data_IF_568257545693
#
_entry.id   IF_568257545693
#
_cell.length_a   1.000
_cell.length_b   1.000
_cell.length_c   1.000
_cell.angle_alpha   90.00
_cell.angle_beta   90.00
_cell.angle_gamma   90.00
#
_symmetry.space_group_name_H-M   'P 1'
#
loop_
_entity.id
_entity.type
_entity.pdbx_description
1 polymer ?
#
# COMPACT_ATOMS: atom_id res chain seq x y z
N UNK A 1 28.21 -16.93 5.02
CA UNK A 1 27.80 -16.44 6.26
C UNK A 1 27.04 -14.93 6.03
N UNK A 2 27.94 -13.80 5.19
CA UNK A 2 28.03 -12.18 4.60
C UNK A 2 26.55 -12.61 3.54
N UNK A 3 26.74 -13.37 2.81
CA UNK A 3 25.88 -13.74 1.78
C UNK A 3 24.21 -14.06 2.35
N UNK A 4 24.15 -14.79 3.25
CA UNK A 4 23.11 -15.39 3.86
C UNK A 4 22.32 -14.28 4.87
N UNK A 5 23.17 -13.66 5.21
CA UNK A 5 22.85 -11.92 6.40
C UNK A 5 22.13 -11.26 5.30
N UNK A 6 22.84 -10.90 4.45
CA UNK A 6 22.52 -10.07 3.07
C UNK A 6 20.88 -10.40 2.45
N UNK A 7 20.90 -11.90 2.31
CA UNK A 7 19.46 -12.78 1.47
C UNK A 7 18.68 -12.05 2.53
N UNK A 8 18.79 -12.24 4.06
CA UNK A 8 17.74 -11.80 5.25
C UNK A 8 17.49 -10.53 5.43
N UNK A 9 18.22 -9.36 5.01
CA UNK A 9 17.80 -8.05 4.70
C UNK A 9 17.16 -7.54 3.47
N UNK A 10 16.78 -8.60 2.91
CA UNK A 10 16.00 -8.15 1.51
C UNK A 10 14.71 -8.98 1.44
N UNK A 11 13.21 -9.11 2.17
CA UNK A 11 12.79 -9.52 1.86
C UNK A 11 11.41 -8.93 0.71
N UNK A 12 11.21 -9.77 -0.55
CA UNK A 12 10.41 -9.70 -1.30
C UNK A 12 8.94 -10.35 -0.59
N UNK A 13 8.12 -9.97 -0.77
CA UNK A 13 6.46 -10.45 -0.35
C UNK A 13 5.44 -10.35 -1.50
N UNK A 14 4.95 -11.13 -1.92
CA UNK A 14 4.05 -11.54 -2.80
C UNK A 14 2.47 -12.02 -2.20
N UNK A 15 2.05 -10.72 -2.02
CA UNK A 15 0.53 -11.34 -1.58
C UNK A 15 -0.64 -11.40 -2.60
N UNK A 16 -1.20 -12.44 -2.64
CA UNK A 16 -2.24 -13.04 -3.56
C UNK A 16 -3.57 -12.91 -2.89
N UNK A 17 -4.39 -12.50 -3.61
CA UNK A 17 -5.77 -12.25 -2.77
C UNK A 17 -6.86 -13.54 -3.62
N UNK A 18 -7.01 -14.33 -2.91
CA UNK A 18 -8.12 -15.09 -3.52
C UNK A 18 -9.92 -15.44 -3.48
N UNK A 19 -10.06 -14.79 -2.11
CA UNK A 19 -11.05 -14.49 -0.88
C UNK A 19 -11.00 -13.49 -0.01
N UNK A 20 -12.38 -12.98 0.23
CA UNK A 20 -12.16 -12.41 1.24
C UNK A 20 -11.98 -12.49 2.44
N UNK A 21 -10.61 -11.94 2.55
CA UNK A 21 -10.53 -11.60 4.24
C UNK A 21 -10.81 -11.40 5.54
N UNK A 22 -11.94 -11.67 6.40
CA UNK A 22 -12.76 -10.82 7.17
C UNK A 22 -11.50 -11.05 8.37
N UNK A 23 -10.22 -10.14 8.07
CA UNK A 23 -9.76 -9.81 9.44
C UNK A 23 -9.95 -8.79 10.43
N UNK A 24 -10.44 -9.41 11.00
CA UNK A 24 -10.63 -8.16 12.17
C UNK A 24 -9.31 -8.19 13.29
N UNK A 25 -8.69 -7.10 12.53
CA UNK A 25 -7.14 -7.05 13.73
C UNK A 25 -7.38 -5.71 14.32
N UNK A 26 -7.31 -5.74 15.73
CA UNK A 26 -7.26 -4.28 16.11
C UNK A 26 -5.56 -4.00 16.10
N UNK A 27 -5.50 -2.72 15.54
CA UNK A 27 -4.44 -1.93 15.03
C UNK A 27 -3.72 -1.57 16.60
N UNK A 28 -4.56 -0.94 17.67
CA UNK A 28 -4.34 -0.18 18.57
C UNK A 28 -3.26 -1.40 19.48
N UNK A 29 -4.15 -2.49 19.19
CA UNK A 29 -3.29 -4.00 20.40
C UNK A 29 -2.54 -3.78 19.26
N UNK A 30 -1.97 -4.02 18.56
CA UNK A 30 -0.60 -4.98 17.56
C UNK A 30 0.41 -3.98 17.60
N UNK A 31 -0.19 -2.36 17.99
CA UNK A 31 1.07 -1.22 18.45
C UNK A 31 1.57 -1.76 19.90
N UNK A 32 0.73 -1.84 21.06
CA UNK A 32 1.08 -1.91 22.07
C UNK A 32 1.99 -3.29 22.84
N UNK A 33 2.09 -4.48 21.55
CA UNK A 33 2.69 -5.93 21.16
C UNK A 33 3.69 -5.73 20.21
N UNK A 34 3.53 -4.71 19.59
CA UNK A 34 4.79 -4.37 18.50
C UNK A 34 5.59 -2.98 19.31
N UNK A 35 6.68 -4.12 20.48
CA UNK A 35 7.76 -3.04 20.96
C UNK A 35 8.84 -2.65 20.20
N UNK A 36 8.63 -3.61 19.11
CA UNK A 36 9.66 -3.48 18.50
C UNK A 36 9.86 -2.87 16.96
N UNK A 37 10.85 -1.58 16.32
CA UNK A 37 10.83 -1.05 15.29
C UNK A 37 10.20 -2.20 14.41
N UNK A 38 9.66 -1.49 13.06
CA UNK A 38 8.76 -2.15 11.95
C UNK A 38 9.58 -2.55 11.32
N UNK A 39 9.69 -4.11 10.61
CA UNK A 39 10.32 -5.15 10.04
C UNK A 39 10.75 -3.95 8.44
N UNK A 40 12.13 -3.39 8.53
CA UNK A 40 12.60 -2.77 7.60
C UNK A 40 13.17 -3.23 6.45
N UNK A 41 13.16 -4.95 6.73
CA UNK A 41 14.03 -5.82 5.55
C UNK A 41 12.72 -5.62 4.42
N UNK A 42 11.87 -5.69 4.56
CA UNK A 42 11.17 -5.59 3.38
C UNK A 42 11.08 -4.70 2.42
N UNK A 43 11.70 -4.59 1.23
CA UNK A 43 12.05 -3.82 0.38
C UNK A 43 10.80 -3.79 -0.86
N UNK A 44 10.08 -4.81 -1.36
CA UNK A 44 9.62 -5.20 -2.47
C UNK A 44 8.21 -5.98 -2.14
N UNK A 45 7.00 -5.05 -2.25
CA UNK A 45 5.40 -5.88 -1.65
C UNK A 45 5.07 -6.11 -3.16
N UNK A 46 5.18 -7.26 -3.45
CA UNK A 46 3.79 -7.36 -4.64
C UNK A 46 2.54 -7.77 -4.25
N UNK A 47 1.33 -6.87 -4.81
CA UNK A 47 0.25 -7.37 -4.61
C UNK A 47 -0.84 -7.43 -5.38
N UNK A 48 -1.41 -8.41 -5.51
CA UNK A 48 -2.68 -9.03 -6.66
C UNK A 48 -3.94 -9.38 -6.04
N UNK A 49 -4.80 -8.55 -6.70
CA UNK A 49 -6.16 -8.81 -5.96
C UNK A 49 -6.51 -9.64 -7.01
N UNK A 50 -7.32 -10.69 -6.91
CA UNK A 50 -8.30 -11.77 -7.94
C UNK A 50 -9.94 -11.77 -6.94
N UNK A 51 -10.94 -11.07 -8.25
CA UNK A 51 -11.84 -10.68 -7.57
C UNK A 51 -12.21 -9.36 -7.13
N UNK A 52 -13.32 -8.59 -7.50
CA UNK A 52 -13.55 -7.60 -7.08
C UNK A 52 -14.09 -7.44 -5.10
N UNK A 53 -13.02 -7.65 -4.35
CA UNK A 53 -13.58 -8.11 -3.09
C UNK A 53 -13.32 -6.83 -2.32
N UNK A 54 -13.59 -5.89 -2.76
CA UNK A 54 -13.88 -4.46 -2.30
C UNK A 54 -12.97 -4.18 -0.82
N UNK A 55 -11.61 -4.70 -0.64
CA UNK A 55 -10.08 -4.71 -0.13
C UNK A 55 -10.03 -3.30 0.84
N UNK A 56 -10.29 -2.36 -0.30
CA UNK A 56 -10.03 -0.78 -0.30
C UNK A 56 -10.95 -0.34 0.79
N UNK A 57 -11.97 -0.77 0.99
CA UNK A 57 -12.93 0.31 1.59
C UNK A 57 -12.59 -0.18 3.05
N UNK A 58 -11.26 0.67 3.74
CA UNK A 58 -11.07 -0.10 5.16
C UNK A 58 -10.35 -0.82 5.30
N UNK A 59 -9.12 -1.44 4.55
CA UNK A 59 -8.61 -2.44 5.08
C UNK A 59 -7.59 -2.02 6.37
N UNK A 60 -8.34 -3.09 7.10
CA UNK A 60 -7.30 -2.89 8.38
C UNK A 60 -6.11 -4.10 8.48
N UNK A 61 -5.98 -5.09 7.45
CA UNK A 61 -5.11 -5.45 6.74
C UNK A 61 -4.19 -4.71 6.18
N UNK A 62 -3.94 -3.05 5.35
CA UNK A 62 -3.06 -2.65 5.11
C UNK A 62 -2.55 -1.77 5.94
N UNK A 63 -3.27 -1.37 7.08
CA UNK A 63 -3.20 -0.70 8.28
C UNK A 63 -2.02 -1.67 8.65
N UNK A 64 -2.27 -2.85 9.36
CA UNK A 64 -1.96 -3.38 10.14
C UNK A 64 -0.27 -4.31 9.11
N UNK A 65 -0.58 -4.44 7.99
CA UNK A 65 0.61 -5.08 7.50
C UNK A 65 1.77 -3.65 7.37
N UNK A 66 1.30 -2.75 6.66
CA UNK A 66 2.36 -1.35 7.18
C UNK A 66 3.00 -0.96 8.18
N UNK A 67 1.61 -1.07 8.91
CA UNK A 67 2.40 -0.93 10.71
C UNK A 67 3.63 -2.02 11.13
N UNK A 68 3.45 -3.18 10.56
CA UNK A 68 4.82 -4.25 10.79
C UNK A 68 5.91 -4.21 10.07
N UNK A 69 5.79 -3.74 8.76
CA UNK A 69 7.20 -4.10 7.76
C UNK A 69 7.13 -2.80 7.40
N UNK A 70 6.48 -1.68 7.25
CA UNK A 70 7.10 0.07 6.31
C UNK A 70 7.51 -0.58 5.05
N UNK A 71 7.28 -1.07 4.14
CA UNK A 71 7.66 -1.82 2.56
C UNK A 71 8.06 -0.81 1.82
N UNK A 72 9.39 -0.36 1.01
CA UNK A 72 10.20 0.80 0.54
C UNK A 72 9.26 0.82 -1.08
N UNK A 73 9.01 -0.12 -1.43
CA UNK A 73 8.45 -0.49 -2.78
C UNK A 73 7.00 -1.20 -3.13
N UNK A 74 5.94 -0.75 -3.49
CA UNK A 74 4.79 -1.66 -3.67
C UNK A 74 4.23 -1.98 -4.97
N UNK A 75 4.76 -2.78 -5.91
CA UNK A 75 3.52 -3.06 -7.15
C UNK A 75 2.45 -3.66 -6.75
N UNK A 76 1.50 -3.12 -7.54
CA UNK A 76 0.11 -3.55 -7.42
C UNK A 76 -0.33 -3.37 -9.04
N UNK A 77 -0.49 -5.10 -9.18
CA UNK A 77 -1.49 -5.38 -10.32
C UNK A 77 -2.69 -5.20 -10.32
N UNK A 78 -3.45 -4.78 -11.09
CA UNK A 78 -4.67 -4.69 -11.10
C UNK A 78 -5.51 -5.85 -11.20
N UNK A 79 -6.60 -5.93 -10.63
CA UNK A 79 -7.56 -7.37 -11.49
C UNK A 79 -7.60 -7.66 -12.65
N UNK A 80 -7.39 -8.86 -12.97
CA UNK A 80 -7.32 -9.39 -13.96
C UNK A 80 -9.09 -9.32 -15.19
N UNK A 81 -9.86 -9.62 -14.55
CA UNK A 81 -11.29 -9.61 -14.65
C UNK A 81 -11.89 -8.18 -14.44
N UNK A 82 -11.14 -7.35 -13.23
CA UNK A 82 -11.49 -6.08 -13.53
C UNK A 82 -10.81 -5.09 -13.37
N UNK A 83 -10.16 -4.56 -14.91
CA UNK A 83 -8.87 -3.34 -14.94
C UNK A 83 -9.24 -2.18 -15.03
N UNK A 84 -9.78 -2.05 -14.36
CA UNK A 84 -10.64 -0.91 -13.84
C UNK A 84 -10.33 -0.71 -12.35
N UNK A 85 -10.42 -1.31 -11.90
CA UNK A 85 -10.18 -1.49 -10.18
C UNK A 85 -8.56 -1.48 -10.12
N UNK A 86 -7.78 -0.62 -9.90
CA UNK A 86 -7.04 -0.03 -9.22
C UNK A 86 -6.68 -0.47 -7.43
N UNK A 87 -6.93 -1.12 -6.98
CA UNK A 87 -7.75 -0.65 -5.26
C UNK A 87 -6.29 -0.15 -4.44
N UNK A 88 -5.27 -0.32 -5.09
CA UNK A 88 -4.21 -0.06 -3.89
C UNK A 88 -4.04 1.53 -4.30
N UNK A 89 -4.29 1.92 -5.98
CA UNK A 89 -4.33 3.13 -6.31
C UNK A 89 -5.40 4.20 -5.85
N UNK A 90 -6.44 3.16 -5.45
CA UNK A 90 -7.46 4.12 -4.58
C UNK A 90 -7.26 3.98 -3.00
N UNK A 91 -6.59 3.47 -2.21
CA UNK A 91 -6.20 3.12 -1.22
C UNK A 91 -5.12 4.12 -0.93
N UNK A 92 -3.88 4.30 -1.48
CA UNK A 92 -3.05 5.23 -1.81
C UNK A 92 -3.34 6.77 -1.80
N UNK A 93 -4.28 6.86 -3.01
CA UNK A 93 -5.06 8.52 -3.08
C UNK A 93 -6.12 8.84 -1.94
N UNK A 94 -6.69 8.46 -1.46
CA UNK A 94 -7.61 8.13 -0.71
C UNK A 94 -6.63 8.52 1.31
N UNK A 95 -5.95 7.68 1.14
CA UNK A 95 -5.47 7.23 2.37
C UNK A 95 -3.91 8.69 2.93
N UNK A 96 -3.50 8.78 1.77
CA UNK A 96 -2.07 9.68 1.96
C UNK A 96 -2.38 10.89 0.94
N UNK A 97 -3.34 10.97 0.15
CA UNK A 97 -3.68 12.49 -0.31
C UNK A 97 -4.58 13.00 0.11
N UNK A 98 -6.05 12.51 0.17
CA UNK A 98 -7.71 13.22 0.76
C UNK A 98 -7.31 13.13 2.32
N UNK A 99 -7.28 12.15 2.87
CA UNK A 99 -7.06 12.17 4.28
C UNK A 99 -6.07 12.71 5.36
N UNK A 100 -4.67 12.71 4.45
CA UNK A 100 -3.54 14.16 4.96
C UNK A 100 -4.04 15.42 5.02
N UNK A 101 -4.81 15.85 4.11
CA UNK A 101 -5.68 17.71 4.36
C UNK A 101 -6.79 17.59 4.62
N UNK A 102 -7.55 16.08 5.57
CA UNK A 102 -9.04 16.33 6.20
C UNK A 102 -8.48 16.61 7.82
N UNK A 103 -7.00 16.55 8.10
CA UNK A 103 -6.70 16.68 9.32
C UNK A 103 -6.79 17.75 9.81
N UNK A 104 -7.66 18.21 9.75
CA UNK A 104 -8.41 19.58 10.68
C UNK A 104 -9.71 19.22 11.04
N UNK A 105 -10.08 18.89 12.15
CA UNK A 105 -11.64 18.58 12.38
C UNK A 105 -12.27 17.02 12.28
N UNK A 106 -12.23 17.12 13.51
CA UNK A 106 -13.48 15.62 14.31
C UNK A 106 -13.32 14.43 14.08
N UNK A 107 -12.46 13.70 15.43
CA UNK A 107 -12.95 12.41 15.94
C UNK A 107 -13.05 11.36 15.20
N UNK A 108 -11.93 10.56 16.22
CA UNK A 108 -11.48 8.93 16.22
C UNK A 108 -11.91 7.91 15.02
N UNK A 109 -10.99 8.46 14.13
CA UNK A 109 -10.61 7.26 12.81
C UNK A 109 -9.04 7.53 12.71
N UNK A 110 -8.16 7.09 13.62
CA UNK A 110 -6.38 7.14 13.15
C UNK A 110 -6.17 6.81 12.06
N UNK A 111 -5.74 7.36 11.11
CA UNK A 111 -5.04 6.79 9.46
C UNK A 111 -3.78 6.55 10.28
N UNK A 112 -3.44 5.28 10.75
CA UNK A 112 -2.33 4.68 11.19
C UNK A 112 -0.99 5.19 10.41
N UNK A 113 -0.70 4.67 9.34
CA UNK A 113 0.63 4.45 8.43
C UNK A 113 0.60 6.04 7.78
N UNK A 114 -0.17 6.89 6.98
CA UNK A 114 -0.17 7.83 6.10
C UNK A 114 0.56 9.13 6.72
N UNK A 115 0.66 9.50 8.03
CA UNK A 115 1.36 10.21 9.09
C UNK A 115 3.18 9.72 9.24
N UNK A 116 3.21 9.20 9.08
CA UNK A 116 4.56 8.39 8.70
C UNK A 116 5.01 8.17 7.75
N UNK A 117 4.12 8.58 6.59
CA UNK A 117 4.99 8.40 5.33
C UNK A 117 4.95 10.08 4.69
N UNK A 118 6.30 10.10 4.14
CA UNK A 118 6.95 11.49 3.93
C UNK A 118 6.16 11.76 2.42
N UNK A 119 6.57 10.92 1.86
CA UNK A 119 6.42 11.43 0.40
C UNK A 119 6.01 9.73 -0.44
N UNK A 120 5.13 9.68 -1.54
CA UNK A 120 4.43 8.45 -2.34
C UNK A 120 5.11 9.13 -3.65
N UNK A 121 5.59 8.09 -4.12
CA UNK A 121 6.05 8.32 -5.42
C UNK A 121 5.35 7.42 -6.57
N UNK A 122 4.45 7.84 -8.04
CA UNK A 122 3.96 6.68 -8.52
C UNK A 122 4.74 6.43 -9.71
N UNK A 123 5.41 5.07 -10.57
CA UNK A 123 5.37 5.20 -11.83
C UNK A 123 4.66 3.81 -12.73
N UNK A 124 4.45 4.30 -13.63
CA UNK A 124 3.74 3.22 -14.60
C UNK A 124 5.01 2.45 -15.06
N UNK A 125 4.93 1.02 -15.88
CA UNK A 125 6.04 -0.06 -15.98
C UNK A 125 6.36 0.34 -17.19
N UNK A 126 5.77 1.20 -18.26
CA UNK A 126 6.20 1.42 -19.63
C UNK A 126 6.80 3.31 -19.29
N UNK A 127 6.55 3.57 -18.51
CA UNK A 127 7.63 4.79 -18.08
C UNK A 127 8.79 4.94 -17.32
N UNK A 128 9.82 5.21 -17.49
CA UNK A 128 10.93 5.37 -17.01
C UNK A 128 11.23 6.26 -15.84
N UNK A 129 10.38 7.07 -15.64
CA UNK A 129 10.00 8.37 -14.60
C UNK A 129 9.56 7.86 -13.04
N UNK A 130 9.64 8.28 -11.98
CA UNK A 130 9.05 8.40 -11.01
C UNK A 130 8.58 9.83 -10.79
N UNK A 131 7.19 9.75 -10.70
CA UNK A 131 6.21 11.08 -10.73
C UNK A 131 5.68 11.05 -8.86
N UNK A 132 5.53 12.13 -8.25
CA UNK A 132 4.99 12.66 -7.50
C UNK A 132 3.47 12.05 -7.69
N UNK A 133 3.08 11.33 -6.28
CA UNK A 133 1.55 10.86 -6.46
C UNK A 133 0.51 12.28 -6.29
N UNK A 134 -0.40 12.50 -6.90
CA UNK A 134 -1.18 14.21 -7.28
C UNK A 134 -2.37 13.23 -7.59
N UNK A 135 -3.63 14.42 -7.09
CA UNK A 135 -4.77 13.79 -7.70
C UNK A 135 -5.34 13.80 -9.30
N UNK A 136 -4.29 14.24 -9.86
CA UNK A 136 -4.40 14.28 -11.44
C UNK A 136 -4.45 12.63 -12.10
N UNK A 137 -3.72 11.83 -10.61
CA UNK A 137 -3.21 10.56 -10.98
C UNK A 137 -4.75 10.15 -11.24
N UNK A 138 -5.96 10.47 -10.35
CA UNK A 138 -7.28 9.61 -10.43
C UNK A 138 -7.26 8.93 -12.19
N UNK A 139 -7.21 9.49 -12.69
CA UNK A 139 -7.79 8.57 -14.20
C UNK A 139 -6.93 6.95 -14.03
N UNK A 140 -5.98 6.39 -13.44
CA UNK A 140 -5.51 5.55 -13.34
C UNK A 140 -6.91 4.18 -12.55
N UNK A 141 -7.88 5.05 -12.12
CA UNK A 141 -8.96 4.40 -11.65
C UNK A 141 -10.29 4.26 -12.34
N UNK A 142 -10.11 5.14 -13.68
CA UNK A 142 -11.36 5.33 -14.23
C UNK A 142 -11.50 3.74 -15.32
N UNK A 143 -10.45 2.82 -15.32
CA UNK A 143 -10.06 1.70 -16.14
C UNK A 143 -10.28 2.37 -18.13
N UNK A 144 -9.99 3.02 -18.09
CA UNK A 144 -9.58 3.66 -19.61
C UNK A 144 -8.72 3.32 -20.32
N UNK A 145 -7.62 2.55 -20.05
CA UNK A 145 -6.31 2.01 -19.98
C UNK A 145 -6.42 0.61 -19.25
N UNK A 146 -6.61 -0.47 -20.36
CA UNK A 146 -6.29 -1.98 -19.67
C UNK A 146 -4.61 -2.00 -19.71
N UNK A 147 -4.32 -2.94 -18.28
CA UNK A 147 -2.96 -3.34 -18.13
C UNK A 147 -2.16 -2.68 -17.50
N UNK A 148 -2.63 -1.15 -17.33
CA UNK A 148 -1.87 -0.70 -16.29
C UNK A 148 -1.37 -1.17 -15.00
N UNK A 149 -0.42 -1.57 -14.86
CA UNK A 149 -0.56 -1.77 -13.33
C UNK A 149 0.82 -0.86 -12.78
N UNK A 150 0.82 -0.53 -11.54
CA UNK A 150 1.65 0.35 -10.72
C UNK A 150 2.33 0.31 -10.09
N UNK A 151 3.87 1.01 -9.77
CA UNK A 151 4.94 1.04 -8.82
C UNK A 151 4.66 1.97 -7.80
N UNK A 152 4.87 1.94 -7.03
CA UNK A 152 4.41 2.86 -5.75
C UNK A 152 6.05 2.81 -5.05
N UNK A 153 6.60 3.90 -4.86
CA UNK A 153 7.81 4.03 -3.52
C UNK A 153 7.66 4.86 -2.69
N UNK A 154 7.11 4.10 -1.74
CA UNK A 154 7.29 4.47 -0.30
C UNK A 154 8.09 4.97 0.44
N UNK A 155 8.14 6.20 0.80
CA UNK A 155 9.35 7.30 1.45
C UNK A 155 8.80 7.29 3.20
N UNK A 156 9.20 6.44 4.33
CA UNK A 156 9.10 6.60 5.53
C UNK A 156 9.52 7.14 6.26
N UNK A 157 9.05 7.96 7.53
CA UNK A 157 9.52 9.33 8.41
C UNK A 157 10.35 8.71 8.92
#
# INVERSE_FOLDING_TARGET
MREALSLSHTCDLDIQFNLRLDINIDVDDLRTRLMFPPATNVQELRFQTTRDDCMWERSLFFDAFFEICHPKRVYAKPDDHFNHNNHFCRLMLREVLEKKTTTTTTTTGIVYWPHYLKHVQIKQPLDQKWETLTNSHRSFLDGSTPDVYLYFNLNWC
#
